data_IF_371040931638
#
_entry.id   IF_371040931638
#
_cell.length_a   1.000
_cell.length_b   1.000
_cell.length_c   1.000
_cell.angle_alpha   90.00
_cell.angle_beta   90.00
_cell.angle_gamma   90.00
#
_symmetry.space_group_name_H-M   'P 1'
#
loop_
_entity.id
_entity.type
_entity.pdbx_description
1 polymer ?
#
# COMPACT_ATOMS: atom_id res chain seq x y z
N UNK A 1 -23.17 -56.64 8.17
CA UNK A 1 -23.03 -54.75 8.59
C UNK A 1 -23.70 -54.30 9.42
N UNK A 2 -23.34 -53.80 10.43
CA UNK A 2 -24.00 -52.74 11.56
C UNK A 2 -24.25 -51.81 10.98
N UNK A 3 -25.45 -51.18 11.51
CA UNK A 3 -26.01 -49.89 10.64
C UNK A 3 -25.13 -48.41 10.79
N UNK A 4 -24.37 -48.58 12.46
CA UNK A 4 -23.08 -47.95 12.38
C UNK A 4 -22.22 -48.03 11.41
N UNK A 5 -21.93 -49.18 10.71
CA UNK A 5 -20.53 -49.14 9.78
C UNK A 5 -21.14 -48.91 8.56
N UNK A 6 -22.07 -48.74 8.31
CA UNK A 6 -22.87 -48.34 6.84
C UNK A 6 -22.72 -46.55 7.15
N UNK A 7 -23.27 -45.89 8.15
CA UNK A 7 -22.79 -44.63 8.08
C UNK A 7 -21.45 -44.03 8.15
N UNK A 8 -20.73 -45.25 9.10
CA UNK A 8 -19.59 -44.61 9.13
C UNK A 8 -18.72 -44.50 7.64
N UNK A 9 -18.74 -45.87 6.85
CA UNK A 9 -18.26 -45.37 5.19
C UNK A 9 -19.28 -44.51 4.39
N UNK A 10 -20.54 -44.24 4.68
CA UNK A 10 -21.39 -43.15 4.05
C UNK A 10 -20.25 -41.24 4.72
N UNK A 11 -19.95 -41.77 5.89
CA UNK A 11 -19.46 -40.15 6.02
C UNK A 11 -17.99 -40.43 5.49
N UNK A 12 -17.09 -41.63 5.75
CA UNK A 12 -16.05 -41.58 5.21
C UNK A 12 -15.73 -41.18 4.02
N UNK A 13 -16.65 -41.51 2.84
CA UNK A 13 -16.60 -40.80 1.15
C UNK A 13 -17.58 -39.56 1.57
N UNK A 14 -17.53 -38.77 2.14
CA UNK A 14 -18.39 -37.20 1.69
C UNK A 14 -16.67 -36.69 2.33
N UNK A 15 -16.10 -36.83 3.27
CA UNK A 15 -15.11 -36.56 4.10
C UNK A 15 -13.83 -36.59 2.79
N UNK A 16 -14.02 -37.58 2.07
CA UNK A 16 -12.89 -37.89 0.90
C UNK A 16 -13.15 -36.53 0.10
N UNK A 17 -14.77 -36.49 -0.47
CA UNK A 17 -14.80 -36.15 -1.60
C UNK A 17 -14.70 -34.38 -1.07
N UNK A 18 -14.91 -33.95 0.24
CA UNK A 18 -14.41 -32.61 1.04
C UNK A 18 -12.80 -32.68 0.77
N UNK A 19 -12.14 -33.12 1.12
CA UNK A 19 -10.96 -33.36 0.91
C UNK A 19 -10.29 -33.00 -0.17
N UNK A 20 -10.83 -33.34 -1.34
CA UNK A 20 -10.64 -33.32 -2.55
C UNK A 20 -10.95 -32.04 -3.17
N UNK A 21 -12.32 -31.56 -3.10
CA UNK A 21 -12.50 -30.54 -3.22
C UNK A 21 -11.80 -28.92 -2.60
N UNK A 22 -11.59 -29.38 -1.20
CA UNK A 22 -10.50 -28.32 -0.31
C UNK A 22 -8.95 -27.97 -1.17
N UNK A 23 -8.24 -29.45 -1.70
CA UNK A 23 -7.44 -29.86 -2.47
C UNK A 23 -7.12 -28.55 -3.24
N UNK A 24 -8.43 -29.01 -4.35
CA UNK A 24 -8.56 -28.42 -5.45
C UNK A 24 -9.01 -26.78 -5.35
N UNK A 25 -9.09 -25.92 -3.92
CA UNK A 25 -9.60 -25.05 -4.16
C UNK A 25 -8.00 -23.78 -3.26
N UNK A 26 -6.94 -25.06 -2.92
CA UNK A 26 -6.01 -24.69 -2.02
C UNK A 26 -5.08 -24.38 -3.38
N UNK A 27 -5.38 -25.28 -4.28
CA UNK A 27 -4.57 -25.25 -5.86
C UNK A 27 -4.98 -23.74 -6.62
N UNK A 28 -5.82 -23.98 -6.40
CA UNK A 28 -6.61 -22.32 -7.03
C UNK A 28 -6.02 -21.23 -6.73
N UNK A 29 -5.90 -21.19 -5.13
CA UNK A 29 -5.72 -19.86 -4.69
C UNK A 29 -4.17 -19.83 -4.68
N UNK A 30 -2.78 -21.04 -4.37
CA UNK A 30 -1.88 -20.54 -4.60
C UNK A 30 -1.53 -20.12 -6.17
N UNK A 31 -2.05 -20.45 -7.10
CA UNK A 31 -2.06 -19.94 -8.56
C UNK A 31 -2.14 -18.40 -8.81
N UNK A 32 -4.24 -18.12 -7.94
CA UNK A 32 -4.14 -16.41 -7.80
C UNK A 32 -2.90 -15.62 -7.37
N UNK A 33 -2.58 -16.03 -5.78
CA UNK A 33 -1.80 -15.72 -5.19
C UNK A 33 -0.69 -15.14 -6.14
N UNK A 34 -0.03 -16.34 -6.69
CA UNK A 34 1.21 -16.30 -7.79
C UNK A 34 0.97 -15.07 -8.94
N UNK A 35 0.02 -15.16 -9.32
CA UNK A 35 -0.43 -14.05 -10.40
C UNK A 35 -0.43 -12.54 -9.97
N UNK A 36 -0.80 -12.55 -8.63
CA UNK A 36 -0.74 -11.10 -7.89
C UNK A 36 0.15 -10.58 -7.63
N UNK A 37 1.19 -11.80 -7.32
CA UNK A 37 2.81 -11.47 -7.02
C UNK A 37 3.24 -11.13 -8.33
N UNK A 38 3.40 -11.33 -9.80
CA UNK A 38 3.86 -11.22 -11.00
C UNK A 38 3.50 -10.26 -11.49
N UNK A 39 1.78 -10.13 -11.06
CA UNK A 39 1.48 -8.08 -11.56
C UNK A 39 1.87 -7.63 -10.73
N UNK A 40 1.49 -7.61 -9.85
CA UNK A 40 2.72 -6.65 -8.94
C UNK A 40 3.88 -6.30 -8.96
N UNK A 41 4.54 -6.76 -9.37
CA UNK A 41 6.17 -6.79 -9.38
C UNK A 41 6.23 -6.70 -10.88
N UNK A 42 5.73 -6.84 -12.48
CA UNK A 42 5.52 -6.10 -13.54
C UNK A 42 4.50 -4.17 -13.68
N UNK A 43 3.65 -4.54 -12.80
CA UNK A 43 3.14 -2.79 -12.54
C UNK A 43 4.57 -2.42 -11.68
N UNK A 44 5.42 -2.48 -10.95
CA UNK A 44 5.93 -1.45 -9.77
C UNK A 44 7.23 -1.47 -10.54
N UNK A 45 7.99 -2.29 -11.43
CA UNK A 45 8.94 -2.05 -12.54
C UNK A 45 8.07 -1.01 -13.42
N UNK A 46 7.62 -1.19 -14.06
CA UNK A 46 6.82 -0.45 -14.87
C UNK A 46 6.47 0.98 -14.65
N UNK A 47 5.84 1.55 -13.51
CA UNK A 47 6.08 2.89 -12.94
C UNK A 47 7.05 3.28 -12.50
N UNK A 48 8.27 2.74 -12.41
CA UNK A 48 9.31 2.97 -11.93
C UNK A 48 10.53 4.10 -12.27
N UNK A 49 10.31 4.52 -13.69
CA UNK A 49 10.41 5.53 -14.01
C UNK A 49 9.59 6.97 -13.92
N UNK A 50 8.12 7.00 -13.50
CA UNK A 50 7.90 7.99 -12.85
C UNK A 50 7.99 8.01 -11.56
N UNK A 51 8.13 7.01 -10.60
CA UNK A 51 8.17 7.22 -9.52
C UNK A 51 10.33 7.79 -9.25
N UNK A 52 10.96 7.55 -9.86
CA UNK A 52 12.28 7.74 -10.10
C UNK A 52 12.16 9.73 -10.34
N UNK A 53 11.32 9.89 -11.39
CA UNK A 53 11.05 11.83 -12.04
C UNK A 53 10.59 12.21 -10.41
N UNK A 54 9.53 11.61 -9.92
CA UNK A 54 9.21 12.02 -8.52
C UNK A 54 10.12 12.57 -7.91
N UNK A 55 11.32 11.29 -7.22
CA UNK A 55 12.27 11.35 -5.93
C UNK A 55 13.16 11.93 -5.82
N UNK A 56 13.60 12.26 -8.03
CA UNK A 56 14.82 12.79 -8.53
C UNK A 56 14.59 14.74 -8.85
N UNK A 57 13.33 14.76 -8.24
CA UNK A 57 12.67 16.25 -8.21
C UNK A 57 12.60 16.76 -6.70
N UNK A 58 13.15 15.70 -5.72
CA UNK A 58 12.92 16.12 -4.42
C UNK A 58 11.33 15.67 -3.48
N UNK A 59 10.79 15.30 -4.48
CA UNK A 59 9.42 15.60 -4.02
C UNK A 59 8.90 13.90 -3.14
N UNK A 60 8.02 13.96 -2.23
CA UNK A 60 7.93 13.14 -0.97
C UNK A 60 6.25 12.40 -1.54
N UNK A 61 6.63 10.68 -1.23
CA UNK A 61 5.50 10.45 -1.65
C UNK A 61 4.52 9.81 -0.39
N UNK A 62 3.21 10.84 -0.58
CA UNK A 62 2.33 11.08 0.63
C UNK A 62 1.04 10.15 0.88
N UNK A 63 0.88 9.54 1.58
CA UNK A 63 -0.36 8.12 1.34
C UNK A 63 -1.62 9.50 2.12
N UNK A 64 -2.06 9.99 1.58
CA UNK A 64 -3.20 10.51 1.65
C UNK A 64 -4.34 10.49 2.78
N UNK A 65 -4.34 9.13 3.02
CA UNK A 65 -5.19 8.58 4.16
C UNK A 65 -5.01 8.42 5.49
N UNK A 66 -3.47 8.22 5.27
CA UNK A 66 -3.09 7.77 6.65
C UNK A 66 -2.17 9.24 7.17
N UNK A 67 -1.99 10.56 6.13
CA UNK A 67 -0.97 11.37 6.22
C UNK A 67 0.85 11.23 6.64
N UNK A 68 0.56 10.14 5.97
CA UNK A 68 1.96 9.54 6.10
C UNK A 68 3.00 9.79 5.25
N UNK A 69 4.34 9.74 5.02
CA UNK A 69 4.81 10.02 3.75
C UNK A 69 6.14 9.20 3.61
N UNK A 70 6.79 9.27 2.51
CA UNK A 70 8.35 8.56 2.56
C UNK A 70 8.58 9.32 1.26
N UNK A 71 10.51 9.29 1.19
CA UNK A 71 11.56 9.60 0.67
C UNK A 71 11.62 9.06 -0.25
N UNK A 72 11.67 7.74 -0.28
CA UNK A 72 12.48 6.44 -1.25
C UNK A 72 11.15 6.10 -1.59
N UNK A 73 10.21 6.47 -1.58
CA UNK A 73 9.27 5.83 -3.06
C UNK A 73 7.85 5.68 -2.49
N UNK A 74 6.96 4.96 -3.02
CA UNK A 74 5.42 4.99 -2.52
C UNK A 74 5.17 4.34 -1.59
N UNK A 75 4.04 5.19 -0.37
CA UNK A 75 3.59 4.31 0.52
C UNK A 75 2.39 3.31 0.26
N UNK A 76 3.07 2.11 0.11
CA UNK A 76 1.73 0.93 0.01
C UNK A 76 0.94 0.59 0.56
N UNK A 77 1.15 0.81 2.04
CA UNK A 77 0.17 0.73 2.91
C UNK A 77 0.77 0.90 4.63
N UNK A 78 -0.05 1.49 5.16
CA UNK A 78 0.51 1.94 7.14
C UNK A 78 -0.26 0.72 7.84
N UNK A 79 -0.05 0.21 8.71
CA UNK A 79 -0.39 -0.74 10.12
C UNK A 79 0.04 0.11 11.18
N UNK A 80 -1.06 0.56 11.61
CA UNK A 80 -0.87 1.72 13.00
C UNK A 80 -0.85 0.67 13.94
N UNK A 81 -1.18 -1.01 14.12
CA UNK A 81 -0.86 -1.59 14.92
C UNK A 81 0.84 -1.88 15.79
N UNK A 82 1.15 -2.25 14.35
CA UNK A 82 2.55 -2.31 14.57
C UNK A 82 3.48 -1.34 14.04
N UNK A 83 2.60 -0.30 14.07
CA UNK A 83 3.38 1.14 13.73
C UNK A 83 4.37 1.29 12.55
N UNK A 84 3.94 0.45 11.57
CA UNK A 84 5.23 -0.25 10.39
C UNK A 84 3.88 0.75 9.01
N UNK A 85 5.24 1.28 8.76
CA UNK A 85 4.99 1.18 6.84
C UNK A 85 5.82 0.67 5.85
N UNK A 86 4.73 0.20 4.63
CA UNK A 86 5.13 -0.83 3.56
C UNK A 86 5.22 -0.18 2.19
N UNK A 87 6.35 0.48 2.19
CA UNK A 87 7.23 1.61 0.92
C UNK A 87 7.39 0.24 -0.17
N UNK A 88 7.42 0.67 -1.55
CA UNK A 88 8.05 0.37 -2.43
C UNK A 88 9.64 1.36 -2.48
N UNK A 89 10.71 0.68 -2.69
CA UNK A 89 12.24 1.71 -2.41
C UNK A 89 12.29 1.51 -3.80
N UNK A 90 12.50 3.22 -4.62
CA UNK A 90 12.45 3.12 -6.15
C UNK A 90 14.22 2.64 -6.26
N UNK A 91 15.30 3.22 -5.19
CA UNK A 91 16.33 2.82 -5.97
C UNK A 91 17.09 1.34 -5.91
N UNK A 92 16.24 0.86 -4.73
CA UNK A 92 16.19 -1.09 -4.40
C UNK A 92 15.26 -1.49 -5.37
N UNK A 93 14.38 -0.81 -6.46
CA UNK A 93 12.96 -1.78 -6.94
C UNK A 93 12.27 -2.89 -6.29
N UNK A 94 12.31 -2.62 -5.47
CA UNK A 94 12.11 -3.45 -4.02
C UNK A 94 10.79 -3.34 -3.66
N UNK A 95 10.28 -3.77 -2.68
CA UNK A 95 9.43 -3.86 -1.66
C UNK A 95 10.49 -3.79 -0.14
N UNK A 96 9.70 -2.93 0.52
CA UNK A 96 10.20 -2.96 2.46
C UNK A 96 8.97 -2.70 3.25
N UNK A 97 9.92 -2.94 4.79
CA UNK A 97 8.81 -2.63 5.68
C UNK A 97 9.59 -1.80 6.78
N UNK A 98 9.55 -0.35 6.73
CA UNK A 98 9.82 0.44 7.79
C UNK A 98 8.94 0.71 8.77
N UNK A 99 9.56 0.54 10.36
CA UNK A 99 9.47 0.48 11.44
C UNK A 99 9.49 2.07 11.72
N UNK A 100 8.36 2.14 11.78
CA UNK A 100 8.21 3.86 12.51
C UNK A 100 8.69 4.11 13.99
N UNK A 101 8.86 3.33 14.87
CA UNK A 101 9.72 3.48 16.12
C UNK A 101 10.84 2.89 16.01
N UNK A 102 11.65 2.02 15.71
CA UNK A 102 12.99 1.76 15.81
C UNK A 102 13.69 2.83 14.37
N UNK A 103 12.59 2.70 13.41
CA UNK A 103 13.58 3.20 11.98
C UNK A 103 13.92 2.42 11.32
N UNK A 104 14.05 1.23 11.37
CA UNK A 104 14.60 -0.28 11.32
C UNK A 104 13.77 -0.53 9.72
N UNK A 105 14.80 -0.56 8.85
CA UNK A 105 14.05 -0.67 6.79
C UNK A 105 14.47 -2.33 7.11
N UNK A 106 13.25 -2.83 6.59
CA UNK A 106 13.61 -4.73 5.98
C UNK A 106 13.19 -4.28 4.80
N UNK A 107 13.63 -5.18 3.94
CA UNK A 107 13.50 -5.10 2.57
C UNK A 107 13.08 -6.81 2.47
N UNK A 108 11.69 -6.94 1.95
CA UNK A 108 10.90 -7.96 1.67
C UNK A 108 10.42 -8.31 0.51
N UNK A 109 10.03 -9.18 0.21
CA UNK A 109 9.70 -9.56 -1.44
C UNK A 109 8.03 -9.15 -1.45
N UNK A 110 7.83 -9.55 -2.82
CA UNK A 110 6.39 -9.22 -3.37
C UNK A 110 5.46 -10.42 -2.70
N UNK A 111 5.97 -11.70 -2.72
CA UNK A 111 5.28 -12.35 -1.99
C UNK A 111 4.67 -11.83 -0.33
N UNK A 112 5.86 -11.83 0.49
CA UNK A 112 6.19 -10.87 1.93
C UNK A 112 5.42 -9.66 2.10
N UNK A 113 5.15 -9.12 1.09
CA UNK A 113 3.93 -8.02 1.05
C UNK A 113 2.90 -8.52 1.02
N UNK A 114 2.40 -9.38 0.21
CA UNK A 114 0.90 -9.79 0.01
C UNK A 114 0.62 -10.53 1.02
N UNK A 115 1.59 -11.38 2.03
CA UNK A 115 1.22 -12.01 3.09
C UNK A 115 0.46 -10.91 4.51
N UNK A 116 0.76 -9.59 3.63
CA UNK A 116 0.70 -8.63 5.01
C UNK A 116 -0.28 -7.69 4.90
N UNK A 117 -0.11 -7.49 3.17
CA UNK A 117 -1.29 -6.09 3.17
C UNK A 117 -2.09 -7.22 2.08
N UNK A 118 -3.69 -6.20 1.76
CA UNK A 118 -4.20 -6.71 0.75
C UNK A 118 -3.68 -6.41 -0.71
N UNK A 119 -3.51 -6.94 -2.10
CA UNK A 119 -3.30 -6.66 -2.89
C UNK A 119 -4.13 -5.61 -3.49
N UNK A 120 -5.12 -5.40 -3.42
CA UNK A 120 -5.91 -4.28 -3.98
C UNK A 120 -5.29 -3.22 -3.59
N UNK A 121 -5.04 -2.87 -1.99
CA UNK A 121 -4.52 -1.75 -1.48
C UNK A 121 -3.21 -1.20 -1.92
N UNK A 122 -2.49 -2.13 -2.22
CA UNK A 122 -1.01 -2.66 -2.52
C UNK A 122 -1.00 -1.26 -4.21
N UNK A 123 -1.83 -1.98 -5.46
CA UNK A 123 -2.28 -1.48 -6.78
C UNK A 123 -2.38 -0.28 -6.62
N UNK A 124 -3.67 -0.31 -5.61
CA UNK A 124 -4.43 1.68 -5.93
C UNK A 124 -2.97 2.23 -5.50
N UNK A 125 -2.39 2.15 -4.42
CA UNK A 125 -1.61 3.07 -3.71
C UNK A 125 -0.12 3.36 -4.97
N UNK A 126 -0.03 2.29 -5.29
CA UNK A 126 0.89 2.22 -6.19
C UNK A 126 0.55 3.01 -7.95
N UNK A 127 -0.39 2.75 -8.30
CA UNK A 127 -0.83 3.25 -9.54
C UNK A 127 -1.62 4.85 -9.12
N UNK A 128 -1.54 5.43 -8.12
CA UNK A 128 -1.52 7.78 -7.28
C UNK A 128 -0.47 7.26 -7.85
N UNK A 129 1.11 6.84 -8.15
CA UNK A 129 2.08 7.90 -8.80
C UNK A 129 1.84 8.49 -9.81
N UNK A 130 0.90 7.83 -10.85
CA UNK A 130 0.71 8.37 -11.73
C UNK A 130 -0.53 9.54 -11.95
N UNK A 131 -0.93 10.18 -10.72
CA UNK A 131 -1.97 11.06 -10.06
C UNK A 131 -1.05 12.00 -9.59
N UNK A 132 0.00 11.49 -9.32
CA UNK A 132 0.68 12.37 -8.23
C UNK A 132 1.08 13.90 -8.34
N UNK A 133 1.52 14.28 -9.51
CA UNK A 133 1.40 15.86 -9.65
C UNK A 133 0.55 16.33 -9.46
N UNK A 134 -0.62 15.72 -9.91
CA UNK A 134 -2.03 16.42 -9.90
C UNK A 134 -2.40 16.66 -8.50
N UNK A 135 -2.05 15.60 -7.86
CA UNK A 135 -2.58 15.76 -6.09
C UNK A 135 -1.73 17.07 -5.06
N UNK A 136 -0.75 16.61 -5.92
CA UNK A 136 0.54 18.11 -5.00
C UNK A 136 0.44 19.46 -5.04
N UNK A 137 0.08 19.60 -7.09
CA UNK A 137 -0.56 21.05 -7.15
C UNK A 137 -1.75 21.66 -6.56
N UNK A 138 -2.21 20.72 -6.02
CA UNK A 138 -3.59 21.18 -5.20
C UNK A 138 -3.38 21.17 -3.80
N UNK A 139 -2.53 20.51 -3.41
CA UNK A 139 -2.02 20.98 -1.77
C UNK A 139 -1.09 22.16 -2.10
N UNK A 140 -0.04 22.37 -2.86
CA UNK A 140 0.75 24.07 -2.60
C UNK A 140 -0.28 24.70 -3.23
N UNK A 141 -1.44 24.72 -3.95
CA UNK A 141 -2.49 26.19 -4.57
C UNK A 141 -3.45 26.11 -3.18
N UNK A 142 -3.81 25.01 -2.29
CA UNK A 142 -4.27 25.58 -1.32
C UNK A 142 -3.53 26.23 -0.14
N UNK A 143 -2.37 25.49 0.19
CA UNK A 143 -1.41 26.48 1.16
C UNK A 143 -0.97 27.57 0.75
N UNK A 144 -0.78 27.93 -0.67
CA UNK A 144 -0.55 29.30 -0.63
C UNK A 144 -1.91 30.19 -0.62
N UNK A 145 -2.77 29.59 -1.36
CA UNK A 145 -3.91 30.61 -0.84
C UNK A 145 -4.39 30.87 0.76
N UNK A 146 -4.28 29.27 1.71
CA UNK A 146 -4.26 30.09 3.31
C UNK A 146 -2.66 31.04 3.41
N UNK A 147 -1.62 31.01 3.02
CA UNK A 147 -0.88 31.79 3.73
C UNK A 147 -0.73 33.48 3.20
N UNK A 148 -1.54 33.16 1.49
CA UNK A 148 -1.78 34.41 1.70
C UNK A 148 -3.09 35.37 2.22
N UNK A 149 -3.73 34.29 2.61
CA UNK A 149 -5.00 34.76 3.52
C UNK A 149 -4.31 35.08 5.11
N UNK A 150 -3.59 34.33 5.19
CA UNK A 150 -2.83 34.73 6.91
C UNK A 150 -2.31 36.46 7.02
N UNK A 151 -1.11 36.07 5.98
CA UNK A 151 -0.76 37.33 5.68
C UNK A 151 -1.57 38.19 5.36
N UNK A 152 -2.68 38.65 4.66
CA UNK A 152 -3.59 39.45 4.23
C UNK A 152 -4.52 39.95 5.97
N UNK A 153 -4.54 39.20 6.29
CA UNK A 153 -4.99 39.52 8.08
C UNK A 153 -3.98 40.09 8.99
N UNK A 154 -3.35 39.53 8.53
CA UNK A 154 -1.71 40.24 9.52
C UNK A 154 -1.36 41.91 9.43
N UNK A 155 -1.44 41.98 7.97
CA UNK A 155 -1.81 42.91 7.76
C UNK A 155 -2.68 44.23 7.92
N UNK A 156 -3.78 43.98 7.95
CA UNK A 156 -5.24 44.52 8.52
C UNK A 156 -4.85 44.78 9.56
N UNK A 157 -4.45 43.80 10.62
CA UNK A 157 -4.64 44.37 11.71
C UNK A 157 -2.83 45.00 12.27
N UNK A 158 -1.93 44.85 11.38
CA UNK A 158 -1.45 46.49 11.49
C UNK A 158 -1.68 47.82 11.17
N UNK A 159 -2.59 48.22 10.09
CA UNK A 159 -2.98 48.96 9.54
C UNK A 159 -4.62 49.84 10.72
N UNK A 160 -5.16 48.34 11.34
CA UNK A 160 -6.18 48.94 12.35
C UNK A 160 -5.63 49.71 13.89
N UNK A 161 -4.29 49.64 13.68
CA UNK A 161 -3.36 49.97 15.11
C UNK A 161 -2.53 50.69 14.77
N UNK A 162 -2.64 51.27 13.95
CA UNK A 162 -1.79 52.47 13.74
C UNK A 162 -2.54 53.48 14.65
N UNK A 163 -2.38 54.91 15.62
CA UNK A 163 -3.25 55.40 15.70
C UNK A 163 -3.14 56.97 14.76
#
# INVERSE_FOLDING_TARGET
MSELQAIVEDHLSKIEEDYQQVAELAKKSAVLQQQQVKELEETSITLLPVMRFIKDNGFRFIDNQNGTYNNLGPVLNYNPETNSQFIFIVDQSTPAVLDLTSQQMTIISYEQLLQRVNYKTVITNLLRTLTYHQELKKIFEANIEKLENELKEFKGMEENNQP
#
